data_IF_495449199516
#
_entry.id   IF_495449199516
#
_cell.length_a   1.000
_cell.length_b   1.000
_cell.length_c   1.000
_cell.angle_alpha   90.00
_cell.angle_beta   90.00
_cell.angle_gamma   90.00
#
_symmetry.space_group_name_H-M   'P 1'
#
loop_
_entity.id
_entity.type
_entity.pdbx_description
1 polymer ?
#
# COMPACT_ATOMS: atom_id res chain seq x y z
N UNK A 1 3.00 -55.95 30.07
CA UNK A 1 3.88 -55.16 28.71
C UNK A 1 2.97 -55.24 27.17
N UNK A 2 2.14 -55.26 27.83
CA UNK A 2 1.33 -54.68 25.97
C UNK A 2 0.57 -53.59 26.08
N UNK A 3 0.43 -53.18 24.43
CA UNK A 3 -0.30 -52.56 24.27
C UNK A 3 0.82 -50.58 23.74
N UNK A 4 1.91 -50.43 23.11
CA UNK A 4 2.03 -49.54 22.52
C UNK A 4 2.15 -49.19 21.27
N UNK A 5 2.47 -50.84 20.49
CA UNK A 5 1.81 -50.90 19.07
C UNK A 5 0.91 -50.95 18.46
N UNK A 6 0.27 -51.33 19.18
CA UNK A 6 -1.40 -51.56 18.93
C UNK A 6 -1.32 -49.95 18.76
N UNK A 7 -1.35 -49.12 19.94
CA UNK A 7 -1.74 -47.67 20.26
C UNK A 7 -1.06 -47.03 18.87
N UNK A 8 0.10 -47.42 18.26
CA UNK A 8 0.92 -46.59 17.19
C UNK A 8 -0.39 -47.21 15.83
N UNK A 9 -0.75 -48.36 15.69
CA UNK A 9 -1.40 -48.63 14.02
C UNK A 9 -2.65 -47.71 14.49
N UNK A 10 -3.36 -47.92 15.83
CA UNK A 10 -4.54 -47.19 16.00
C UNK A 10 -4.56 -45.62 15.41
N UNK A 11 -3.47 -44.68 16.15
CA UNK A 11 -3.13 -43.51 15.58
C UNK A 11 -2.65 -43.48 14.64
N UNK A 12 -1.96 -44.06 13.44
CA UNK A 12 -2.08 -44.24 11.98
C UNK A 12 -3.01 -44.18 11.52
N UNK A 13 -3.64 -45.24 11.72
CA UNK A 13 -5.48 -44.86 10.91
C UNK A 13 -6.12 -43.76 11.10
N UNK A 14 -6.19 -42.93 12.47
CA UNK A 14 -6.83 -41.92 13.12
C UNK A 14 -6.27 -40.61 11.95
N UNK A 15 -5.53 -40.38 11.84
CA UNK A 15 -4.58 -39.59 11.01
C UNK A 15 -4.77 -39.68 9.58
N UNK A 16 -4.65 -40.85 8.75
CA UNK A 16 -5.24 -41.02 7.27
C UNK A 16 -6.65 -41.03 7.23
N UNK A 17 -7.82 -41.45 8.54
CA UNK A 17 -8.88 -40.85 8.40
C UNK A 17 -9.54 -39.27 8.48
N UNK A 18 -8.77 -38.63 9.06
CA UNK A 18 -9.31 -37.00 9.09
C UNK A 18 -8.24 -36.44 7.96
N UNK A 19 -7.18 -36.95 7.71
CA UNK A 19 -6.63 -36.46 6.17
C UNK A 19 -7.58 -36.41 4.72
N UNK A 20 -8.47 -37.16 4.81
CA UNK A 20 -8.73 -36.69 3.87
C UNK A 20 -10.62 -35.70 3.79
N UNK A 21 -10.45 -35.20 4.86
CA UNK A 21 -11.72 -34.60 5.49
C UNK A 21 -11.83 -32.95 5.42
N UNK A 22 -10.34 -32.53 5.87
CA UNK A 22 -9.88 -31.27 5.74
C UNK A 22 -8.29 -30.69 5.03
N UNK A 23 -8.44 -29.15 4.39
CA UNK A 23 -7.89 -29.26 3.42
C UNK A 23 -6.55 -28.21 4.24
N UNK A 24 -5.58 -29.03 4.79
CA UNK A 24 -4.38 -28.95 5.86
C UNK A 24 -3.49 -28.85 5.42
N UNK A 25 -2.39 -27.87 5.38
CA UNK A 25 -1.54 -27.52 4.45
C UNK A 25 -0.23 -28.39 4.91
N UNK A 26 0.55 -29.21 3.93
CA UNK A 26 1.78 -29.32 3.25
C UNK A 26 2.34 -29.24 4.44
N UNK A 27 2.84 -28.55 5.43
CA UNK A 27 3.84 -27.88 6.54
C UNK A 27 4.08 -28.79 8.10
N UNK A 28 2.47 -29.50 7.43
CA UNK A 28 1.93 -29.95 9.01
C UNK A 28 2.08 -31.68 8.60
N UNK A 29 2.38 -32.13 7.68
CA UNK A 29 2.14 -33.31 7.07
C UNK A 29 3.48 -33.85 6.45
N UNK A 30 4.17 -33.29 6.17
CA UNK A 30 5.78 -33.93 5.48
C UNK A 30 6.77 -34.70 6.07
N UNK A 31 6.84 -33.72 7.34
CA UNK A 31 7.94 -33.79 8.71
C UNK A 31 7.12 -35.17 8.87
N UNK A 32 5.59 -35.45 9.55
CA UNK A 32 5.34 -36.55 9.87
C UNK A 32 5.05 -38.06 8.78
N UNK A 33 5.09 -37.79 7.52
CA UNK A 33 5.20 -38.87 6.42
C UNK A 33 6.40 -39.45 6.59
N UNK A 34 7.51 -38.29 6.62
CA UNK A 34 9.08 -38.69 6.91
C UNK A 34 9.21 -39.73 8.26
N UNK A 35 8.93 -38.82 8.89
CA UNK A 35 9.13 -39.46 10.12
C UNK A 35 8.43 -41.26 10.37
N UNK A 36 7.07 -41.38 9.55
CA UNK A 36 6.30 -42.41 9.50
C UNK A 36 7.54 -43.84 8.56
N UNK A 37 8.19 -42.95 7.37
CA UNK A 37 8.51 -43.90 6.65
C UNK A 37 9.97 -44.33 7.64
N UNK A 38 10.73 -43.37 8.17
CA UNK A 38 11.66 -43.95 9.30
C UNK A 38 11.44 -45.23 10.30
N UNK A 39 10.34 -44.87 10.62
CA UNK A 39 9.78 -45.55 11.40
C UNK A 39 9.55 -47.30 11.09
N UNK A 40 8.70 -46.91 10.25
CA UNK A 40 8.34 -48.28 9.44
C UNK A 40 9.80 -49.08 8.60
N UNK A 41 10.41 -47.83 7.86
CA UNK A 41 11.98 -48.76 8.05
C UNK A 41 12.95 -49.85 9.17
N UNK A 42 12.94 -49.17 10.28
CA UNK A 42 13.52 -49.43 11.51
C UNK A 42 12.79 -50.63 11.93
N UNK A 43 11.31 -50.81 12.31
CA UNK A 43 10.54 -52.16 12.66
C UNK A 43 10.99 -53.35 11.14
N UNK A 44 10.94 -53.02 10.17
CA UNK A 44 11.43 -53.39 9.34
C UNK A 44 12.79 -53.94 9.54
N UNK A 45 13.60 -53.37 9.93
CA UNK A 45 15.06 -54.21 10.20
C UNK A 45 15.10 -55.25 11.16
N UNK A 46 14.20 -54.82 12.55
CA UNK A 46 13.79 -55.24 13.43
C UNK A 46 13.40 -56.01 13.44
N UNK A 47 12.25 -56.42 12.32
CA UNK A 47 11.37 -57.62 12.37
C UNK A 47 12.46 -59.07 11.39
N UNK A 48 13.05 -58.40 10.35
CA UNK A 48 14.20 -59.48 9.84
C UNK A 48 15.26 -59.69 10.49
N UNK A 49 15.78 -58.81 11.97
CA UNK A 49 16.54 -59.55 12.42
C UNK A 49 15.64 -61.02 13.38
N UNK A 50 14.56 -60.56 14.03
CA UNK A 50 14.15 -61.61 14.57
C UNK A 50 13.46 -62.97 13.46
N UNK A 51 13.26 -62.86 12.18
CA UNK A 51 13.08 -63.78 11.69
C UNK A 51 14.11 -64.59 11.83
N UNK A 52 15.61 -64.30 11.49
CA UNK A 52 16.84 -65.23 11.39
C UNK A 52 17.26 -65.64 12.84
N UNK A 53 16.48 -65.13 13.93
CA UNK A 53 16.63 -65.89 15.18
C UNK A 53 15.43 -66.50 15.77
N UNK A 54 14.75 -66.51 15.00
CA UNK A 54 13.41 -67.56 15.42
C UNK A 54 13.47 -69.06 15.29
N UNK A 55 13.48 -69.71 16.24
CA UNK A 55 13.32 -71.11 16.55
C UNK A 55 12.12 -71.72 16.92
N UNK A 56 11.21 -71.66 15.51
CA UNK A 56 9.76 -73.12 15.52
C UNK A 56 9.31 -72.16 13.93
N UNK A 57 8.88 -73.34 13.41
CA UNK A 57 8.11 -73.07 12.36
C UNK A 57 6.53 -71.80 12.42
N UNK A 58 5.66 -72.13 13.21
CA UNK A 58 4.98 -71.03 13.64
C UNK A 58 5.33 -69.47 14.28
N UNK A 59 6.26 -69.63 14.96
CA UNK A 59 6.88 -67.99 14.70
C UNK A 59 7.15 -67.29 13.75
N UNK A 60 8.05 -68.22 12.73
CA UNK A 60 8.17 -67.53 11.64
C UNK A 60 7.63 -67.18 10.48
N UNK A 61 6.20 -68.06 10.68
CA UNK A 61 5.10 -67.81 9.46
C UNK A 61 4.27 -66.36 9.80
N UNK A 62 4.17 -66.44 11.46
CA UNK A 62 3.58 -64.73 11.92
C UNK A 62 4.61 -63.87 11.82
N UNK A 63 6.01 -64.25 11.65
CA UNK A 63 6.98 -63.05 11.32
C UNK A 63 6.81 -62.41 10.12
N UNK A 64 6.69 -63.55 9.11
CA UNK A 64 6.83 -63.35 7.78
C UNK A 64 4.97 -62.60 7.12
N UNK A 65 4.55 -63.16 7.96
CA UNK A 65 2.86 -62.53 7.66
C UNK A 65 2.58 -60.97 8.31
N UNK A 66 3.33 -60.39 9.27
CA UNK A 66 3.44 -59.29 10.14
C UNK A 66 4.50 -58.57 8.62
N UNK A 67 5.86 -58.41 8.50
CA UNK A 67 6.20 -58.44 7.61
C UNK A 67 5.63 -58.21 6.18
N UNK A 68 4.97 -59.14 5.73
CA UNK A 68 4.54 -58.88 4.50
C UNK A 68 2.99 -57.43 4.49
N UNK A 69 2.61 -57.38 5.65
CA UNK A 69 1.50 -56.45 6.16
C UNK A 69 2.22 -55.50 6.37
N UNK A 70 3.64 -55.27 6.98
CA UNK A 70 4.73 -53.95 6.94
C UNK A 70 5.01 -53.35 5.03
N UNK A 71 5.54 -54.51 4.12
CA UNK A 71 5.26 -54.11 3.15
C UNK A 71 4.14 -53.51 2.36
N UNK A 72 2.99 -53.59 2.88
CA UNK A 72 1.66 -53.19 2.54
C UNK A 72 1.64 -51.73 2.78
N UNK A 73 1.99 -51.42 4.19
CA UNK A 73 1.73 -50.11 5.10
C UNK A 73 2.92 -49.15 4.35
N UNK A 74 3.86 -49.93 4.20
CA UNK A 74 4.94 -48.81 3.39
C UNK A 74 4.69 -48.65 1.97
N UNK A 75 4.23 -49.33 1.28
CA UNK A 75 3.80 -48.88 -0.35
C UNK A 75 2.72 -48.17 -0.04
N UNK A 76 1.88 -48.10 0.45
CA UNK A 76 0.67 -47.26 0.76
C UNK A 76 1.28 -45.59 1.09
N UNK A 77 2.46 -45.53 2.44
CA UNK A 77 3.05 -44.19 2.85
C UNK A 77 3.14 -43.74 0.96
N UNK A 78 3.63 -44.68 0.61
CA UNK A 78 5.24 -44.07 -0.45
C UNK A 78 3.76 -43.42 -1.73
N UNK A 79 2.75 -44.26 -2.08
CA UNK A 79 1.58 -43.19 -2.32
C UNK A 79 0.88 -42.34 -2.30
N UNK A 80 1.12 -42.19 -0.77
CA UNK A 80 0.57 -41.19 -0.24
C UNK A 80 1.98 -39.64 -0.27
N UNK A 81 2.55 -40.26 -0.14
CA UNK A 81 3.87 -39.61 -0.48
C UNK A 81 3.83 -38.77 -1.66
N UNK A 82 3.70 -39.87 -2.75
CA UNK A 82 3.33 -39.34 -4.52
C UNK A 82 2.40 -38.37 -4.65
N UNK A 83 1.17 -38.44 -3.88
CA UNK A 83 -0.30 -37.57 -4.31
C UNK A 83 0.43 -36.09 -3.50
N UNK A 84 1.58 -36.55 -2.63
CA UNK A 84 2.36 -34.79 -2.35
C UNK A 84 2.32 -34.03 -3.57
N UNK A 85 2.05 -32.69 -4.49
CA UNK A 85 2.78 -32.64 -5.57
C UNK A 85 4.04 -31.78 -4.80
N UNK A 86 5.15 -32.17 -5.60
CA UNK A 86 6.55 -31.48 -5.49
C UNK A 86 6.93 -30.38 -5.08
N UNK A 87 7.22 -29.31 -4.32
CA UNK A 87 7.91 -27.65 -4.41
C UNK A 87 7.70 -27.16 -5.80
N UNK A 88 7.24 -26.59 -6.16
CA UNK A 88 6.97 -25.94 -7.65
C UNK A 88 8.22 -24.66 -7.50
N UNK A 89 9.77 -25.37 -7.91
CA UNK A 89 10.51 -24.16 -8.54
C UNK A 89 10.56 -23.09 -7.90
N UNK A 90 11.17 -22.50 -6.78
CA UNK A 90 11.79 -20.82 -7.09
C UNK A 90 11.69 -20.54 -5.63
N UNK A 91 12.35 -20.43 -4.90
CA UNK A 91 12.27 -19.46 -3.52
C UNK A 91 11.57 -19.69 -2.19
N UNK A 92 11.91 -20.02 -1.06
CA UNK A 92 10.56 -20.04 -0.17
C UNK A 92 10.13 -18.32 -0.31
N UNK A 93 8.82 -18.28 -0.02
CA UNK A 93 8.61 -16.29 0.35
C UNK A 93 9.13 -15.60 1.19
N UNK A 94 9.74 -16.31 2.03
CA UNK A 94 10.49 -15.99 3.06
C UNK A 94 11.96 -15.71 2.62
N UNK A 95 12.60 -16.73 1.68
CA UNK A 95 13.41 -16.09 0.64
C UNK A 95 13.88 -15.00 -0.03
N UNK A 96 12.51 -15.03 -0.70
CA UNK A 96 12.12 -13.91 -1.65
C UNK A 96 12.12 -12.35 -1.01
N UNK A 97 11.27 -12.33 0.33
CA UNK A 97 11.05 -11.38 1.15
C UNK A 97 12.55 -11.25 1.18
N UNK A 98 13.12 -11.82 1.93
CA UNK A 98 14.74 -11.89 2.28
C UNK A 98 15.26 -10.91 1.44
N UNK A 99 15.68 -11.44 0.44
CA UNK A 99 16.61 -11.25 -1.26
C UNK A 99 15.91 -9.79 -1.07
N UNK A 100 14.33 -9.44 -1.37
CA UNK A 100 14.17 -7.95 -1.57
C UNK A 100 14.55 -6.76 -0.43
N UNK A 101 14.72 -7.41 1.11
CA UNK A 101 14.90 -6.71 1.52
C UNK A 101 16.28 -6.45 1.82
N UNK A 102 17.29 -7.09 1.32
CA UNK A 102 18.81 -7.11 1.29
C UNK A 102 18.97 -5.78 0.17
N UNK A 103 18.17 -6.17 -1.04
CA UNK A 103 18.55 -5.51 -2.28
C UNK A 103 17.97 -3.89 -2.20
N UNK A 104 16.97 -3.56 -1.16
CA UNK A 104 16.19 -2.61 -1.15
C UNK A 104 16.86 -1.85 0.07
N UNK A 105 16.81 -2.58 1.00
CA UNK A 105 16.71 -1.36 2.39
C UNK A 105 17.99 -0.46 2.19
N UNK A 106 19.33 -0.80 1.44
CA UNK A 106 20.36 0.19 0.95
C UNK A 106 19.62 1.29 0.55
N UNK A 107 19.25 1.43 0.01
CA UNK A 107 18.55 2.58 -1.07
C UNK A 107 17.69 3.42 -0.04
N UNK A 108 17.19 2.47 1.17
CA UNK A 108 15.98 3.41 2.06
C UNK A 108 16.89 3.99 3.03
N UNK A 109 16.45 5.50 3.46
CA UNK A 109 17.19 5.99 4.40
C UNK A 109 16.11 6.41 5.50
N UNK A 110 16.66 7.26 6.51
CA UNK A 110 16.19 8.34 7.94
C UNK A 110 16.23 9.59 7.45
N UNK A 111 15.57 10.16 7.64
CA UNK A 111 15.22 11.78 7.56
C UNK A 111 14.94 12.49 8.91
N UNK A 112 15.98 12.90 8.85
CA UNK A 112 15.55 13.95 10.13
C UNK A 112 15.51 15.47 9.70
N UNK A 113 14.32 16.50 9.98
CA UNK A 113 14.11 17.82 9.70
C UNK A 113 14.25 18.30 10.93
N UNK A 114 14.63 19.74 10.76
CA UNK A 114 14.62 20.13 12.43
C UNK A 114 13.93 21.80 11.68
N UNK A 115 13.01 22.49 12.70
CA UNK A 115 12.49 23.62 12.60
C UNK A 115 12.76 24.03 13.61
N UNK A 116 12.54 25.62 13.73
CA UNK A 116 12.44 26.06 14.98
C UNK A 116 11.56 26.89 15.74
N UNK A 117 10.80 26.43 16.57
CA UNK A 117 8.92 26.36 16.97
C UNK A 117 8.93 27.01 18.28
N UNK A 118 7.86 27.90 18.71
CA UNK A 118 7.81 28.17 19.94
C UNK A 118 7.09 27.61 20.66
N UNK A 119 7.69 26.84 21.98
CA UNK A 119 7.03 26.19 23.38
C UNK A 119 5.60 26.62 23.38
N UNK A 120 4.92 25.90 23.82
CA UNK A 120 3.45 25.67 24.36
C UNK A 120 2.99 26.87 25.40
N UNK A 121 3.80 27.50 25.67
CA UNK A 121 3.56 28.97 26.20
C UNK A 121 3.93 29.87 25.53
N UNK A 122 4.96 29.71 24.83
CA UNK A 122 4.74 30.90 23.41
C UNK A 122 6.09 31.69 24.14
N UNK A 123 6.94 31.44 24.72
CA UNK A 123 7.57 31.84 25.56
C UNK A 123 9.16 31.95 24.87
N UNK A 124 9.72 30.80 24.66
CA UNK A 124 11.18 30.05 24.12
C UNK A 124 10.42 29.73 22.86
N UNK A 125 12.07 29.39 22.11
CA UNK A 125 12.09 28.81 20.20
C UNK A 125 12.90 27.61 21.08
N UNK A 126 12.36 26.24 20.70
CA UNK A 126 12.80 25.59 21.00
C UNK A 126 12.97 24.80 19.07
N UNK A 127 14.38 23.49 19.72
CA UNK A 127 13.86 22.73 18.46
C UNK A 127 12.84 22.04 18.21
N UNK A 128 11.93 21.57 17.07
CA UNK A 128 11.07 20.38 16.78
C UNK A 128 12.07 19.61 15.40
N UNK A 129 11.94 18.53 15.86
CA UNK A 129 11.98 17.80 15.30
C UNK A 129 11.46 16.77 14.70
N UNK A 130 11.08 16.85 13.48
CA UNK A 130 10.35 15.50 12.41
C UNK A 130 11.23 14.40 11.95
N UNK A 131 10.88 13.79 12.07
CA UNK A 131 11.52 11.93 11.49
C UNK A 131 10.79 11.22 10.85
N UNK A 132 11.68 10.91 9.58
CA UNK A 132 10.93 10.20 8.58
C UNK A 132 11.66 9.16 7.85
N UNK A 133 11.20 8.41 6.99
CA UNK A 133 11.86 7.99 5.76
C UNK A 133 12.41 8.17 4.48
N UNK A 134 13.16 7.95 3.26
CA UNK A 134 12.79 8.86 2.21
C UNK A 134 13.42 7.45 1.07
N UNK A 135 13.34 7.28 0.53
CA UNK A 135 14.12 6.39 -1.10
C UNK A 135 14.83 7.01 -2.09
N UNK A 136 16.07 6.48 -2.11
CA UNK A 136 16.59 6.72 -3.06
C UNK A 136 16.38 6.41 -4.27
N UNK A 137 16.34 7.82 -5.24
CA UNK A 137 15.69 7.41 -6.88
C UNK A 137 16.82 7.45 -7.60
N UNK A 138 17.50 8.25 -7.68
CA UNK A 138 18.78 8.70 -8.76
C UNK A 138 19.98 8.31 -8.04
N UNK A 139 20.99 7.93 -9.07
CA UNK A 139 22.75 7.96 -8.79
C UNK A 139 22.92 9.75 -8.45
N UNK A 140 22.37 10.51 -9.22
CA UNK A 140 23.01 11.98 -8.49
C UNK A 140 22.22 12.66 -6.95
N UNK A 141 21.29 11.47 -6.25
CA UNK A 141 21.58 11.58 -5.03
C UNK A 141 19.70 12.30 -4.86
N UNK A 142 19.14 12.16 -5.75
CA UNK A 142 17.85 12.72 -5.37
C UNK A 142 16.87 11.60 -4.93
N UNK A 143 16.05 11.97 -3.38
CA UNK A 143 15.34 10.93 -2.15
C UNK A 143 13.76 11.76 -2.90
N UNK A 144 13.30 10.55 -2.97
CA UNK A 144 11.78 10.69 -2.77
C UNK A 144 11.30 10.60 -1.05
N UNK A 145 10.27 11.71 -0.38
CA UNK A 145 9.86 11.38 0.65
C UNK A 145 8.48 11.99 0.84
N UNK A 146 7.98 12.62 2.12
CA UNK A 146 6.44 13.15 2.07
C UNK A 146 6.63 14.65 2.16
N UNK A 147 5.77 15.23 2.11
CA UNK A 147 6.03 16.88 2.45
C UNK A 147 5.92 16.97 3.97
N UNK A 148 5.28 16.34 4.90
CA UNK A 148 4.77 16.36 6.45
C UNK A 148 6.55 16.36 6.93
N UNK A 149 7.29 15.15 6.43
CA UNK A 149 7.95 15.17 6.72
C UNK A 149 9.46 15.99 6.76
N UNK A 150 9.08 17.16 6.14
CA UNK A 150 10.11 18.08 5.59
C UNK A 150 9.80 19.41 5.75
N UNK A 151 8.29 19.54 6.07
CA UNK A 151 7.67 20.86 6.26
C UNK A 151 8.22 21.89 7.60
N UNK A 152 8.48 22.91 6.99
CA UNK A 152 8.56 23.90 7.55
C UNK A 152 10.48 23.84 8.25
N UNK A 153 11.40 22.61 7.58
CA UNK A 153 12.51 22.15 8.36
C UNK A 153 13.51 23.46 8.26
N UNK A 154 14.24 23.74 9.00
CA UNK A 154 15.07 25.25 8.42
C UNK A 154 16.42 24.07 8.28
N UNK A 155 16.70 22.77 8.19
CA UNK A 155 17.86 22.06 8.45
C UNK A 155 17.20 20.43 8.26
N UNK A 156 18.04 20.12 7.41
CA UNK A 156 17.36 18.59 6.76
C UNK A 156 18.47 17.77 6.81
N UNK A 157 18.64 16.57 7.66
CA UNK A 157 19.65 15.78 7.54
C UNK A 157 19.16 13.94 6.89
N UNK A 158 20.03 13.48 6.47
CA UNK A 158 19.58 12.18 5.23
C UNK A 158 20.54 11.12 6.08
N UNK A 159 20.46 10.04 6.51
CA UNK A 159 21.57 8.80 6.94
C UNK A 159 21.19 7.67 6.67
N UNK A 160 22.31 6.77 6.01
CA UNK A 160 21.95 5.26 5.39
C UNK A 160 22.28 4.71 6.61
N UNK A 161 22.94 5.11 7.33
CA UNK A 161 23.37 4.47 8.93
C UNK A 161 23.10 4.90 9.62
N UNK A 162 22.61 4.87 11.39
CA UNK A 162 23.20 5.01 12.06
C UNK A 162 24.19 5.99 12.52
N UNK A 163 24.60 7.11 13.00
CA UNK A 163 25.72 7.95 12.91
C UNK A 163 26.10 8.50 12.08
N UNK A 164 25.28 8.30 10.81
CA UNK A 164 26.14 8.70 9.61
C UNK A 164 25.04 10.01 9.41
N UNK A 165 24.88 11.25 9.18
CA UNK A 165 24.41 12.80 8.94
C UNK A 165 24.67 13.22 7.88
N UNK A 166 24.11 12.95 6.23
CA UNK A 166 24.19 13.85 5.13
C UNK A 166 23.74 15.09 5.43
N UNK A 167 23.63 16.02 4.91
CA UNK A 167 23.49 17.37 4.63
C UNK A 167 22.19 17.16 3.42
N UNK A 168 20.77 17.49 3.24
CA UNK A 168 20.01 17.05 2.52
C UNK A 168 19.58 18.65 2.00
N UNK A 169 19.34 19.06 0.70
CA UNK A 169 18.99 20.49 0.63
C UNK A 169 17.33 19.86 -0.10
N UNK A 170 16.25 20.88 -0.24
CA UNK A 170 15.37 20.46 -0.60
C UNK A 170 15.03 21.44 -1.88
N UNK A 171 14.55 20.46 -2.73
CA UNK A 171 14.28 20.79 -4.26
C UNK A 171 12.98 21.85 -4.21
N UNK A 172 11.62 20.53 -4.10
CA UNK A 172 10.42 21.28 -3.48
C UNK A 172 9.80 20.68 -3.05
N UNK A 173 8.06 20.57 -2.63
CA UNK A 173 6.81 20.29 -2.29
C UNK A 173 6.11 20.36 -3.28
N UNK A 174 5.32 19.39 -2.66
CA UNK A 174 3.96 19.18 -3.10
C UNK A 174 3.00 19.13 -1.90
N UNK A 175 2.45 19.60 -1.75
CA UNK A 175 1.80 19.25 -0.25
C UNK A 175 0.30 18.44 -0.97
N UNK A 176 -0.48 19.08 -1.88
CA UNK A 176 -1.28 18.31 -2.20
C UNK A 176 -1.47 16.74 -2.56
N UNK A 177 -0.23 16.17 -2.69
CA UNK A 177 0.30 14.65 -2.72
C UNK A 177 0.86 13.94 -1.30
N UNK A 178 0.77 15.08 -0.62
CA UNK A 178 2.04 14.54 0.19
C UNK A 178 3.49 14.14 -0.22
N UNK A 179 3.87 15.05 -0.99
CA UNK A 179 5.40 14.40 -1.48
C UNK A 179 6.48 15.27 -1.46
N UNK A 180 7.98 15.13 -0.92
CA UNK A 180 8.62 15.88 -1.66
C UNK A 180 10.29 15.43 -2.29
N UNK A 181 11.08 16.26 -2.56
CA UNK A 181 11.90 15.94 -3.10
C UNK A 181 13.19 16.29 -2.45
N UNK A 182 14.13 15.88 -2.29
CA UNK A 182 15.99 16.24 -1.58
C UNK A 182 16.65 16.04 -2.42
N UNK A 183 17.89 16.73 -2.20
CA UNK A 183 18.87 16.11 -2.92
C UNK A 183 20.13 16.74 -1.95
N UNK A 184 21.08 14.90 -2.46
CA UNK A 184 22.34 14.65 -1.35
C UNK A 184 23.51 14.94 -2.30
N UNK A 185 24.58 15.23 -1.93
CA UNK A 185 26.04 14.83 -2.37
C UNK A 185 26.15 13.13 -2.37
N UNK A 186 26.21 12.67 -3.54
CA UNK A 186 26.02 11.37 -3.59
C UNK A 186 27.31 10.79 -3.03
N UNK A 187 27.41 9.23 -2.24
CA UNK A 187 29.02 8.71 -2.06
C UNK A 187 28.83 7.71 -3.57
N UNK A 188 30.18 7.60 -3.74
CA UNK A 188 30.52 7.11 -4.93
C UNK A 188 29.78 5.53 -5.15
N UNK A 189 28.80 5.01 -4.65
CA UNK A 189 28.36 3.82 -4.75
C UNK A 189 26.70 3.55 -4.20
N UNK A 190 26.01 4.66 -4.61
CA UNK A 190 25.12 5.09 -3.78
C UNK A 190 23.90 4.02 -4.04
N UNK A 191 23.18 3.67 -3.48
CA UNK A 191 22.07 2.36 -3.65
C UNK A 191 21.02 2.88 -4.19
N UNK A 192 20.32 2.61 -5.28
CA UNK A 192 19.20 3.47 -5.88
C UNK A 192 17.72 2.16 -5.76
N UNK A 193 16.75 2.73 -5.67
CA UNK A 193 15.42 1.74 -5.47
C UNK A 193 15.05 1.65 -6.96
N UNK A 194 14.69 0.48 -7.61
CA UNK A 194 14.02 0.10 -8.69
C UNK A 194 12.28 0.37 -8.83
N UNK A 195 12.18 2.15 -9.55
CA UNK A 195 10.64 2.35 -9.56
C UNK A 195 9.74 1.60 -10.54
N UNK A 196 8.64 0.86 -10.16
CA UNK A 196 8.15 -0.07 -10.84
C UNK A 196 6.53 0.80 -11.16
N UNK A 197 5.54 0.45 -11.93
CA UNK A 197 4.47 1.04 -12.90
C UNK A 197 2.83 0.83 -11.66
N UNK A 198 2.43 1.85 -10.80
CA UNK A 198 1.18 1.66 -9.89
C UNK A 198 0.14 1.20 -10.75
N UNK A 199 0.22 1.50 -12.03
CA UNK A 199 -1.10 1.14 -12.56
C UNK A 199 -0.99 -0.17 -13.29
N UNK A 200 -0.38 -0.86 -12.82
CA UNK A 200 -0.18 -2.35 -13.06
C UNK A 200 -1.10 -2.90 -11.46
N UNK A 201 -0.25 -2.34 -10.06
CA UNK A 201 -0.60 -2.56 -8.96
C UNK A 201 -2.48 -3.31 -9.21
N UNK A 202 -2.55 -3.93 -8.35
CA UNK A 202 -3.83 -4.66 -7.76
C UNK A 202 -4.25 -5.13 -6.60
N UNK A 203 -5.69 -5.42 -6.14
CA UNK A 203 -5.66 -5.74 -4.87
C UNK A 203 -4.98 -7.18 -4.56
N UNK A 204 -4.76 -7.79 -3.81
CA UNK A 204 -4.22 -9.08 -3.16
C UNK A 204 -3.06 -9.17 -3.64
N UNK A 205 -2.10 -8.03 -4.37
CA UNK A 205 -0.79 -8.43 -4.92
C UNK A 205 0.13 -8.14 -3.59
N UNK A 206 1.35 -8.95 -2.85
CA UNK A 206 2.40 -8.86 -1.81
C UNK A 206 2.47 -7.33 -1.82
N UNK A 207 2.68 -6.67 -0.87
CA UNK A 207 3.08 -5.15 -0.24
C UNK A 207 3.78 -5.69 0.88
N UNK A 208 5.23 -4.86 0.90
CA UNK A 208 6.27 -4.63 1.20
C UNK A 208 6.88 -3.39 2.18
N UNK A 209 6.23 -2.74 2.56
CA UNK A 209 6.93 -1.41 3.39
C UNK A 209 8.47 -1.36 3.92
N UNK A 210 9.49 -0.96 3.20
CA UNK A 210 10.30 -0.28 4.55
C UNK A 210 10.46 0.72 4.68
N UNK A 211 10.83 0.92 6.42
CA UNK A 211 11.10 2.37 6.91
C UNK A 211 12.18 2.62 8.48
N UNK A 212 11.82 3.57 9.17
CA UNK A 212 12.71 3.60 10.39
C UNK A 212 11.20 4.52 11.18
N UNK A 213 10.94 3.14 11.95
CA UNK A 213 10.06 4.00 12.56
C UNK A 213 10.65 3.46 14.18
N UNK A 214 10.50 4.19 15.08
CA UNK A 214 10.92 4.73 16.11
C UNK A 214 12.19 4.97 16.07
N UNK A 215 12.89 5.42 15.17
CA UNK A 215 14.69 4.87 14.95
C UNK A 215 15.48 3.69 15.02
N UNK A 216 14.45 2.58 14.75
CA UNK A 216 14.64 1.32 14.64
C UNK A 216 15.20 1.01 13.37
N UNK A 217 16.36 0.59 12.98
CA UNK A 217 16.97 0.50 11.92
C UNK A 217 16.36 -0.19 10.57
N UNK A 218 15.70 0.57 9.62
CA UNK A 218 15.29 -0.32 8.11
C UNK A 218 14.17 -1.55 9.18
N UNK A 219 13.43 -1.09 9.46
CA UNK A 219 12.14 -2.27 9.57
C UNK A 219 11.32 -2.37 8.49
N UNK A 220 11.25 -3.24 8.09
CA UNK A 220 10.04 -4.29 7.37
C UNK A 220 9.28 -4.95 7.77
N UNK A 221 8.03 -4.64 7.02
CA UNK A 221 6.46 -5.20 7.32
C UNK A 221 6.12 -5.45 5.87
N UNK A 222 5.55 -6.70 6.17
CA UNK A 222 4.84 -7.62 5.04
C UNK A 222 3.58 -7.94 4.95
N UNK A 223 2.82 -7.36 4.00
CA UNK A 223 1.05 -7.48 3.89
C UNK A 223 0.68 -7.81 2.29
N UNK A 224 -0.34 -7.15 2.06
CA UNK A 224 -0.55 -6.85 0.93
C UNK A 224 -1.09 -5.68 0.27
N UNK A 225 -1.92 -5.51 -1.21
CA UNK A 225 -2.38 -4.36 -1.56
C UNK A 225 -4.03 -4.86 -0.94
N UNK A 226 -4.46 -3.76 -0.30
CA UNK A 226 -5.81 -4.19 0.34
C UNK A 226 -6.79 -3.43 -0.81
N UNK A 227 -6.33 -2.72 -1.59
CA UNK A 227 -6.77 -1.95 -2.37
C UNK A 227 -6.32 -0.57 -2.59
N UNK A 228 -6.55 -0.74 -4.13
CA UNK A 228 -6.31 0.86 -5.11
C UNK A 228 -7.40 2.01 -5.47
N UNK A 229 -6.79 2.99 -6.12
CA UNK A 229 -7.80 4.43 -6.59
C UNK A 229 -8.63 4.39 -5.13
N UNK A 230 -7.90 4.47 -3.98
CA UNK A 230 -8.86 5.17 -2.68
C UNK A 230 -8.65 6.69 -2.42
N UNK A 231 -9.68 7.37 -1.51
CA UNK A 231 -9.31 8.97 -1.45
C UNK A 231 -9.14 9.17 -0.07
N UNK A 232 -8.13 9.75 0.07
CA UNK A 232 -7.30 10.24 1.67
C UNK A 232 -7.66 11.72 1.47
N UNK A 233 -8.69 12.26 2.36
CA UNK A 233 -8.35 13.20 3.26
C UNK A 233 -6.69 13.81 3.69
N UNK A 234 -6.10 14.80 3.32
CA UNK A 234 -5.07 14.86 3.79
C UNK A 234 -5.38 15.78 4.88
N UNK A 235 -3.99 16.04 6.14
CA UNK A 235 -4.14 16.73 7.06
C UNK A 235 -4.39 18.64 6.38
N UNK A 236 -4.03 19.00 5.61
CA UNK A 236 -4.01 20.16 5.13
C UNK A 236 -5.58 20.72 4.53
N UNK A 237 -6.56 19.50 4.68
CA UNK A 237 -7.57 19.12 3.74
C UNK A 237 -8.03 19.13 2.52
N UNK A 238 -6.90 18.85 1.75
CA UNK A 238 -7.21 18.61 0.63
C UNK A 238 -7.12 17.36 0.42
N UNK A 239 -7.59 16.83 -0.99
CA UNK A 239 -7.93 15.31 -1.09
C UNK A 239 -7.05 14.54 -2.08
N UNK A 240 -6.37 13.90 -1.28
CA UNK A 240 -5.30 13.00 -2.15
C UNK A 240 -6.20 11.67 -3.15
N UNK A 241 -6.12 12.09 -4.14
CA UNK A 241 -6.72 10.56 -5.01
C UNK A 241 -5.95 9.74 -5.63
N UNK A 242 -6.40 8.47 -5.66
CA UNK A 242 -5.80 7.27 -6.38
C UNK A 242 -5.03 6.93 -5.04
N UNK A 243 -4.93 6.61 -3.95
CA UNK A 243 -3.99 6.23 -2.56
C UNK A 243 -3.78 4.56 -3.13
N UNK A 244 -3.23 3.68 -2.92
CA UNK A 244 -2.69 2.70 -2.91
C UNK A 244 -2.86 2.55 -0.95
N UNK A 245 -3.65 1.30 -0.77
CA UNK A 245 -4.09 0.67 0.49
C UNK A 245 -3.35 -0.84 0.85
N UNK A 246 -3.00 -0.73 1.80
CA UNK A 246 -2.01 -1.55 2.52
C UNK A 246 -2.32 -2.17 3.88
N UNK A 247 -2.79 -3.39 4.29
CA UNK A 247 -2.76 -4.13 5.39
C UNK A 247 -0.79 -3.99 5.96
N UNK A 248 0.37 -4.11 4.82
CA UNK A 248 1.35 -4.17 5.63
C UNK A 248 1.51 -2.77 7.10
N UNK A 249 2.22 -3.28 7.83
CA UNK A 249 1.84 -2.27 8.69
C UNK A 249 2.75 -1.32 8.67
N UNK A 250 2.04 0.28 8.68
CA UNK A 250 2.76 1.40 8.60
C UNK A 250 2.53 2.27 9.79
N UNK A 251 3.55 2.73 10.44
CA UNK A 251 3.80 3.58 11.56
C UNK A 251 4.67 4.65 11.24
N UNK A 252 4.70 5.55 12.54
CA UNK A 252 5.20 6.67 12.38
C UNK A 252 6.67 6.06 12.06
N UNK A 253 7.38 6.95 11.30
CA UNK A 253 9.05 7.10 10.90
C UNK A 253 8.89 5.75 9.43
N UNK A 254 7.83 5.03 9.13
CA UNK A 254 7.37 4.36 7.99
C UNK A 254 7.15 5.66 6.65
N UNK A 255 6.58 6.52 7.19
CA UNK A 255 6.47 8.13 5.76
C UNK A 255 7.28 8.45 5.39
N UNK A 256 7.31 8.40 4.16
CA UNK A 256 8.28 8.75 2.78
C UNK A 256 9.01 7.62 2.52
N UNK A 257 9.19 6.60 3.06
CA UNK A 257 9.76 5.38 2.84
C UNK A 257 9.14 4.75 1.38
N UNK A 258 9.31 3.36 0.77
CA UNK A 258 9.08 2.64 -0.04
C UNK A 258 8.04 1.77 0.27
N UNK A 259 6.66 1.58 -0.63
CA UNK A 259 6.10 0.43 -0.42
C UNK A 259 6.58 -0.39 -1.90
N UNK A 260 6.78 -1.39 -1.62
CA UNK A 260 7.17 -2.52 -2.56
C UNK A 260 6.30 -3.96 -2.88
N UNK A 261 6.53 -4.28 -4.60
CA UNK A 261 6.00 -5.56 -5.03
C UNK A 261 7.17 -6.82 -4.72
N UNK A 262 6.04 -7.81 -4.79
CA UNK A 262 7.07 -8.75 -4.70
C UNK A 262 8.27 -8.85 -6.05
N UNK A 263 8.66 -8.03 -6.53
CA UNK A 263 10.08 -8.02 -7.37
C UNK A 263 10.71 -7.07 -6.84
N UNK A 264 10.77 -6.30 -5.35
CA UNK A 264 11.18 -5.13 -5.14
C UNK A 264 11.29 -3.91 -5.77
N UNK A 265 10.43 -3.68 -6.80
CA UNK A 265 9.94 -2.71 -6.99
C UNK A 265 8.98 -1.53 -5.90
N UNK A 266 9.43 -0.13 -6.53
CA UNK A 266 8.43 0.67 -5.54
C UNK A 266 7.07 1.29 -6.86
N UNK A 267 6.28 0.82 -5.92
CA UNK A 267 4.60 0.77 -6.26
C UNK A 267 4.32 1.69 -5.49
N UNK A 268 4.91 2.53 -4.82
CA UNK A 268 3.94 4.15 -4.10
C UNK A 268 4.82 4.27 -2.77
N UNK A 269 4.72 5.36 -2.37
CA UNK A 269 5.59 6.08 -1.04
C UNK A 269 4.69 6.18 0.01
N UNK A 270 4.89 5.09 1.38
CA UNK A 270 4.20 5.49 2.44
C UNK A 270 3.94 6.45 2.37
N UNK A 271 2.68 6.72 3.19
CA UNK A 271 2.41 8.30 4.11
C UNK A 271 1.67 8.47 5.20
N UNK A 272 0.41 8.38 4.95
CA UNK A 272 -0.25 8.67 5.99
C UNK A 272 -0.86 6.99 6.43
N UNK A 273 -1.57 6.93 7.66
CA UNK A 273 -2.55 5.80 8.69
C UNK A 273 -3.70 6.02 8.56
N UNK A 274 -5.22 5.87 8.51
CA UNK A 274 -6.49 6.32 9.15
C UNK A 274 -6.03 5.40 10.63
N UNK A 275 -6.27 5.62 11.76
CA UNK A 275 -5.63 5.59 12.49
C UNK A 275 -6.23 6.54 14.06
N UNK A 276 -7.00 5.65 14.80
CA UNK A 276 -8.14 6.30 15.83
C UNK A 276 -6.97 6.41 17.24
N UNK A 277 -6.16 5.60 16.97
CA UNK A 277 -4.94 5.39 17.94
C UNK A 277 -3.57 6.09 16.89
N UNK A 278 -2.33 6.24 17.98
CA UNK A 278 -1.21 6.29 17.44
C UNK A 278 -0.29 5.13 16.92
N UNK A 279 -0.88 4.33 15.73
CA UNK A 279 -0.34 2.84 15.50
C UNK A 279 -0.83 2.56 14.45
N UNK A 280 -0.30 1.58 13.79
CA UNK A 280 -1.17 0.71 12.75
C UNK A 280 -2.56 -0.40 13.57
N UNK A 281 -3.67 -0.74 12.81
CA UNK A 281 -4.63 -0.80 12.89
C UNK A 281 -5.10 -1.85 11.86
N UNK A 282 -3.71 -2.00 10.63
CA UNK A 282 -3.97 -2.66 9.14
C UNK A 282 -4.63 -1.66 7.93
N UNK A 283 -4.74 -0.48 8.53
CA UNK A 283 -4.78 0.03 7.25
C UNK A 283 -3.89 1.26 6.98
N UNK A 284 -2.65 0.92 6.10
CA UNK A 284 -1.70 2.03 5.56
C UNK A 284 -2.46 2.28 3.93
N UNK A 285 -1.25 3.77 3.63
CA UNK A 285 -2.04 4.15 2.59
C UNK A 285 -0.95 4.42 2.20
N UNK A 286 -0.10 4.52 0.50
CA UNK A 286 1.00 4.85 -0.15
C UNK A 286 0.14 5.53 -1.17
N UNK A 287 1.09 7.00 -1.55
CA UNK A 287 1.00 7.06 -2.81
C UNK A 287 1.67 6.73 -3.99
N UNK A 288 0.75 6.74 -5.19
CA UNK A 288 1.39 5.71 -6.56
C UNK A 288 2.65 6.14 -7.02
N UNK A 289 3.13 5.14 -6.74
CA UNK A 289 4.72 5.48 -7.66
C UNK A 289 4.44 6.34 -8.76
N UNK A 290 3.57 6.37 -9.91
CA UNK A 290 3.36 7.22 -11.14
C UNK A 290 2.82 8.21 -10.96
N UNK A 291 2.16 8.61 -10.01
CA UNK A 291 2.14 10.17 -9.19
C UNK A 291 3.50 10.48 -8.96
N UNK A 292 4.21 10.28 -8.20
CA UNK A 292 5.45 10.42 -7.63
C UNK A 292 6.17 10.68 -8.62
N UNK A 293 6.28 9.97 -9.71
CA UNK A 293 7.71 10.31 -10.56
C UNK A 293 6.85 11.09 -11.14
N UNK A 294 5.95 11.65 -11.76
CA UNK A 294 5.16 12.73 -12.04
C UNK A 294 5.53 14.45 -11.65
N UNK A 295 5.24 14.39 -10.22
CA UNK A 295 5.49 15.28 -9.18
C UNK A 295 6.71 15.68 -8.79
N UNK A 296 7.73 14.09 -8.84
CA UNK A 296 9.55 14.47 -8.97
C UNK A 296 9.94 15.41 -10.11
N UNK A 297 9.67 14.83 -10.66
CA UNK A 297 9.82 15.28 -12.71
C UNK A 297 9.62 17.01 -12.45
N UNK A 298 8.70 17.43 -12.17
CA UNK A 298 8.29 18.66 -11.71
C UNK A 298 9.29 19.43 -10.92
N UNK A 299 9.04 18.75 -10.00
CA UNK A 299 10.12 19.53 -8.50
C UNK A 299 11.47 20.03 -9.04
N UNK A 300 11.70 18.60 -9.24
CA UNK A 300 12.72 18.82 -10.07
C UNK A 300 13.26 19.86 -11.15
N UNK A 301 12.51 20.15 -11.98
CA UNK A 301 12.54 21.47 -13.37
C UNK A 301 12.37 22.57 -13.15
N UNK A 302 10.89 22.85 -12.07
CA UNK A 302 10.81 24.13 -11.80
C UNK A 302 10.42 24.40 -10.30
N UNK A 303 10.54 23.50 -9.75
CA UNK A 303 10.69 23.89 -8.25
C UNK A 303 9.25 23.71 -7.01
N UNK A 304 8.12 23.52 -8.13
CA UNK A 304 6.09 23.19 -8.04
C UNK A 304 5.55 22.34 -8.77
N UNK A 305 5.12 21.64 -8.60
CA UNK A 305 3.86 20.99 -8.97
C UNK A 305 3.05 21.74 -9.30
N UNK A 306 2.43 21.73 -10.57
CA UNK A 306 1.21 22.46 -11.64
C UNK A 306 0.46 21.60 -11.63
N UNK A 307 -0.86 21.99 -11.61
CA UNK A 307 -2.21 20.92 -11.63
C UNK A 307 -3.75 21.91 -12.26
N UNK A 308 -4.00 20.86 -12.91
CA UNK A 308 -5.55 21.62 -14.02
C UNK A 308 -6.10 22.20 -12.63
N UNK A 309 -6.79 23.99 -13.16
CA UNK A 309 -7.51 24.59 -12.39
C UNK A 309 -8.68 25.05 -13.28
N UNK A 310 -10.37 24.75 -12.72
CA UNK A 310 -11.10 25.21 -13.44
C UNK A 310 -11.70 26.68 -12.86
N UNK A 311 -11.35 27.36 -11.56
CA UNK A 311 -11.64 28.18 -10.99
C UNK A 311 -13.13 28.10 -10.23
N UNK A 312 -13.07 27.51 -9.80
CA UNK A 312 -14.30 27.40 -8.95
C UNK A 312 -14.58 26.87 -7.53
N UNK A 313 -15.70 27.34 -6.85
CA UNK A 313 -15.93 26.78 -5.14
C UNK A 313 -17.24 26.05 -5.83
N UNK A 314 -17.31 24.77 -5.21
CA UNK A 314 -18.49 24.04 -5.42
C UNK A 314 -18.69 23.12 -4.23
N UNK A 315 -20.14 22.77 -4.14
CA UNK A 315 -20.75 21.99 -2.98
C UNK A 315 -21.59 20.48 -3.77
N UNK A 316 -21.47 19.70 -3.39
CA UNK A 316 -22.17 18.30 -4.17
C UNK A 316 -23.82 18.44 -3.57
N UNK A 317 -24.64 18.40 -4.78
CA UNK A 317 -25.98 18.78 -5.00
C UNK A 317 -26.85 17.75 -3.78
N UNK A 318 -26.15 16.48 -3.33
CA UNK A 318 -27.19 15.88 -3.02
C UNK A 318 -26.98 15.96 -1.08
N UNK A 319 -26.00 17.07 -0.86
CA UNK A 319 -26.57 17.53 0.00
C UNK A 319 -27.96 18.68 0.62
N UNK A 320 -28.14 18.84 -0.47
CA UNK A 320 -29.35 20.34 -0.27
C UNK A 320 -30.53 19.63 0.17
N UNK A 321 -31.58 20.46 0.47
CA UNK A 321 -32.91 20.13 0.61
C UNK A 321 -34.00 19.82 -0.91
N UNK A 322 -34.55 18.50 -1.39
CA UNK A 322 -35.50 18.97 -2.79
C UNK A 322 -35.78 19.71 -2.83
N UNK A 323 -36.56 21.27 -1.62
CA UNK A 323 -37.31 22.03 -1.90
C UNK A 323 -36.64 23.08 -2.37
N UNK A 324 -35.41 23.04 -2.47
CA UNK A 324 -34.43 23.66 -3.48
C UNK A 324 -34.50 23.53 -4.89
N UNK A 325 -35.33 22.60 -5.70
CA UNK A 325 -35.15 22.03 -6.74
C UNK A 325 -33.97 21.81 -7.90
N UNK A 326 -32.76 21.97 -7.06
CA UNK A 326 -31.50 21.67 -7.57
C UNK A 326 -31.45 20.01 -8.51
N UNK A 327 -30.63 19.60 -9.44
CA UNK A 327 -30.90 18.16 -9.83
C UNK A 327 -30.16 17.56 -9.06
N UNK A 328 -30.78 16.19 -8.97
CA UNK A 328 -30.65 15.05 -7.93
C UNK A 328 -29.27 14.58 -7.61
N UNK A 329 -28.43 15.07 -8.33
CA UNK A 329 -26.97 14.66 -8.36
C UNK A 329 -26.36 15.92 -9.55
N UNK A 330 -25.14 15.62 -9.29
CA UNK A 330 -24.12 17.14 -9.85
C UNK A 330 -23.31 18.25 -8.20
N UNK A 331 -22.34 19.22 -9.43
CA UNK A 331 -21.71 20.07 -8.23
C UNK A 331 -22.35 21.49 -8.28
N UNK A 332 -22.98 22.00 -7.46
CA UNK A 332 -23.56 23.12 -7.72
C UNK A 332 -22.03 24.21 -7.36
N UNK A 333 -22.03 25.19 -8.49
CA UNK A 333 -21.57 25.93 -8.32
C UNK A 333 -21.48 27.72 -7.85
N UNK A 334 -20.65 27.15 -6.49
CA UNK A 334 -21.26 28.66 -5.33
C UNK A 334 -20.26 29.64 -5.79
N UNK A 335 -19.29 29.67 -6.44
CA UNK A 335 -18.39 30.67 -6.98
C UNK A 335 -17.76 30.94 -8.09
N UNK A 336 -17.26 31.66 -8.76
CA UNK A 336 -16.73 31.48 -9.46
C UNK A 336 -15.24 32.70 -9.63
N UNK A 337 -13.93 31.97 -9.68
CA UNK A 337 -12.89 32.84 -9.43
C UNK A 337 -12.98 33.92 -10.69
N UNK A 338 -12.68 34.80 -10.25
CA UNK A 338 -12.83 36.43 -11.86
C UNK A 338 -11.55 36.02 -12.39
N UNK A 339 -11.49 36.15 -13.64
CA UNK A 339 -10.55 35.92 -14.68
C UNK A 339 -9.83 34.00 -14.46
N UNK A 340 -10.66 33.72 -14.18
CA UNK A 340 -10.52 31.86 -14.15
C UNK A 340 -11.25 31.18 -15.53
N UNK A 341 -10.78 30.19 -15.56
CA UNK A 341 -11.33 28.87 -16.70
C UNK A 341 -12.68 29.13 -16.82
N UNK A 342 -13.41 28.98 -16.04
CA UNK A 342 -14.38 28.93 -15.02
C UNK A 342 -15.35 30.36 -15.94
N UNK A 343 -15.20 31.20 -15.24
CA UNK A 343 -15.34 32.83 -15.57
C UNK A 343 -15.30 33.09 -17.10
N UNK A 344 -14.06 32.97 -18.02
CA UNK A 344 -13.72 32.80 -19.42
C UNK A 344 -15.04 32.06 -19.77
N UNK A 345 -15.16 31.25 -19.70
CA UNK A 345 -16.10 30.29 -20.05
C UNK A 345 -17.36 30.58 -20.05
N UNK A 346 -17.71 31.20 -19.08
CA UNK A 346 -19.32 32.00 -18.91
C UNK A 346 -19.92 31.10 -18.08
N UNK A 347 -18.97 30.10 -16.98
CA UNK A 347 -19.79 29.42 -15.90
C UNK A 347 -20.05 30.57 -14.84
N UNK A 348 -21.34 30.06 -13.92
CA UNK A 348 -21.63 31.32 -13.17
C UNK A 348 -22.02 30.63 -11.71
N UNK A 349 -21.26 31.02 -10.66
CA UNK A 349 -21.66 31.00 -9.70
C UNK A 349 -23.20 30.82 -8.58
N UNK A 350 -23.29 31.14 -7.89
CA UNK A 350 -24.76 31.41 -7.12
C UNK A 350 -24.70 33.07 -6.60
N UNK A 351 -26.03 33.27 -7.41
CA UNK A 351 -26.47 34.50 -7.25
C UNK A 351 -27.65 34.88 -6.31
N UNK A 352 -28.11 33.97 -5.60
CA UNK A 352 -29.72 33.69 -4.60
C UNK A 352 -28.82 33.22 -3.49
N UNK A 353 -29.13 33.58 -1.84
CA UNK A 353 -29.42 32.69 -1.06
C UNK A 353 -31.03 32.34 -0.70
N UNK A 354 -31.44 31.08 -0.20
CA UNK A 354 -32.26 30.70 -0.13
C UNK A 354 -32.42 30.08 1.53
N UNK A 355 -33.08 30.34 2.77
CA UNK A 355 -32.99 29.80 3.79
C UNK A 355 -33.95 28.81 4.07
N UNK A 356 -33.74 27.52 4.53
CA UNK A 356 -34.82 26.35 4.39
C UNK A 356 -34.56 25.94 6.05
N UNK A 357 -35.63 26.23 6.91
CA UNK A 357 -35.48 25.89 8.10
C UNK A 357 -34.19 26.76 8.97
N UNK A 358 -33.38 26.28 9.48
CA UNK A 358 -32.34 27.51 10.07
C UNK A 358 -31.20 27.14 9.32
N UNK A 359 -30.93 26.72 8.22
CA UNK A 359 -29.67 26.97 6.91
C UNK A 359 -29.82 27.74 6.07
N UNK A 360 -29.20 28.34 5.69
CA UNK A 360 -28.88 29.40 4.25
C UNK A 360 -28.26 28.70 3.29
N UNK A 361 -28.77 28.12 2.15
CA UNK A 361 -28.14 27.64 0.93
C UNK A 361 -27.81 28.71 -0.24
N UNK A 362 -26.66 28.70 -0.77
CA UNK A 362 -26.35 29.50 -2.06
C UNK A 362 -27.37 28.71 -3.01
N UNK A 363 -27.56 29.16 -4.22
CA UNK A 363 -28.28 28.73 -5.24
C UNK A 363 -28.68 29.83 -6.62
N UNK A 364 -28.81 29.07 -7.77
CA UNK A 364 -28.89 30.01 -8.89
C UNK A 364 -27.62 30.24 -9.50
N UNK A 365 -26.71 29.42 -8.94
CA UNK A 365 -25.43 29.04 -10.05
C UNK A 365 -25.45 27.63 -10.88
N UNK A 366 -24.61 27.45 -11.83
CA UNK A 366 -24.35 26.57 -12.46
C UNK A 366 -24.64 25.22 -11.82
N UNK A 367 -24.99 24.22 -11.77
CA UNK A 367 -24.79 22.70 -11.51
C UNK A 367 -24.07 21.79 -12.30
N UNK A 368 -22.98 21.53 -12.06
CA UNK A 368 -21.82 20.61 -13.33
C UNK A 368 -22.95 19.54 -13.03
N UNK A 369 -22.78 18.51 -14.17
CA UNK A 369 -23.51 17.14 -14.23
C UNK A 369 -22.44 16.26 -14.89
N UNK A 370 -21.62 16.45 -15.98
CA UNK A 370 -20.24 16.05 -16.39
C UNK A 370 -19.33 16.86 -16.69
N UNK A 371 -17.97 16.30 -17.05
CA UNK A 371 -16.83 16.91 -17.18
C UNK A 371 -15.92 15.87 -18.50
N UNK A 372 -15.93 15.81 -19.67
CA UNK A 372 -16.02 15.05 -21.34
C UNK A 372 -17.01 13.78 -21.32
N UNK A 373 -18.18 13.98 -20.69
CA UNK A 373 -19.11 12.72 -20.45
C UNK A 373 -19.00 12.00 -19.58
N UNK A 374 -17.76 12.79 -18.61
CA UNK A 374 -18.46 11.16 -17.22
C UNK A 374 -18.46 11.77 -16.48
N UNK A 375 -19.83 11.19 -15.84
CA UNK A 375 -20.51 11.87 -14.69
C UNK A 375 -20.04 12.11 -13.33
N UNK A 376 -20.34 13.21 -13.29
CA UNK A 376 -19.92 14.20 -11.77
C UNK A 376 -20.95 14.57 -11.04
N UNK A 377 -21.20 13.38 -9.91
CA UNK A 377 -22.46 13.33 -9.55
C UNK A 377 -21.58 14.26 -7.47
N UNK A 378 -20.67 14.26 -7.46
CA UNK A 378 -20.11 14.99 -6.20
C UNK A 378 -18.76 15.64 -6.43
N UNK A 379 -18.66 16.51 -5.73
CA UNK A 379 -17.06 17.87 -5.75
C UNK A 379 -16.15 15.96 -5.75
N UNK A 380 -16.11 15.48 -5.16
CA UNK A 380 -15.06 14.49 -5.51
C UNK A 380 -14.71 13.87 -6.67
N UNK A 381 -15.69 13.46 -7.30
CA UNK A 381 -16.12 12.96 -8.64
C UNK A 381 -15.44 14.13 -9.82
N UNK A 382 -15.82 15.40 -9.66
CA UNK A 382 -15.34 16.49 -10.64
C UNK A 382 -13.71 16.81 -10.22
N UNK A 383 -13.09 16.47 -8.75
CA UNK A 383 -11.69 16.88 -8.55
C UNK A 383 -11.14 15.96 -8.69
N UNK A 384 -11.43 14.67 -8.83
CA UNK A 384 -10.95 13.71 -9.47
C UNK A 384 -10.48 13.71 -10.60
N UNK A 385 -11.87 13.68 -11.78
CA UNK A 385 -11.90 13.93 -12.90
C UNK A 385 -10.52 15.23 -13.42
N UNK A 386 -10.68 15.88 -12.95
CA UNK A 386 -9.64 17.10 -12.77
C UNK A 386 -8.43 16.73 -12.90
N UNK A 387 -8.09 15.73 -11.32
CA UNK A 387 -6.82 15.64 -11.58
C UNK A 387 -5.56 14.24 -11.97
N UNK A 388 -7.04 14.05 -13.42
CA UNK A 388 -6.93 12.93 -14.53
C UNK A 388 -6.32 13.78 -16.10
N UNK A 389 -6.45 15.21 -15.64
CA UNK A 389 -6.35 16.42 -16.79
C UNK A 389 -4.77 16.88 -16.80
N UNK A 390 -4.00 17.66 -17.85
CA UNK A 390 -3.56 18.87 -17.82
C UNK A 390 -3.30 19.78 -17.77
N UNK A 391 -2.57 20.93 -17.19
CA UNK A 391 -2.95 22.27 -17.45
C UNK A 391 -3.24 22.65 -18.91
N UNK A 392 -3.69 23.32 -19.45
CA UNK A 392 -4.16 24.06 -20.75
C UNK A 392 -4.86 22.69 -21.80
N UNK A 393 -5.23 21.86 -21.20
CA UNK A 393 -5.84 21.29 -21.50
C UNK A 393 -7.60 21.20 -21.78
N UNK A 394 -7.71 21.26 -22.93
CA UNK A 394 -9.20 21.64 -23.62
C UNK A 394 -10.64 20.55 -22.78
N UNK A 395 -11.35 20.75 -21.92
CA UNK A 395 -12.14 20.35 -21.37
C UNK A 395 -13.66 20.37 -22.19
N UNK A 396 -14.87 19.64 -21.91
CA UNK A 396 -16.33 20.16 -21.86
C UNK A 396 -16.66 19.48 -20.59
N UNK A 397 -17.18 20.55 -20.30
CA UNK A 397 -18.32 20.80 -18.85
C UNK A 397 -19.79 20.83 -19.42
N UNK A 398 -20.78 19.52 -18.74
CA UNK A 398 -22.11 19.86 -18.96
C UNK A 398 -22.55 20.59 -17.75
N UNK A 399 -23.63 21.27 -17.64
CA UNK A 399 -24.06 22.01 -16.60
C UNK A 399 -25.39 21.93 -16.45
N UNK A 400 -26.17 21.98 -15.61
CA UNK A 400 -27.73 22.98 -16.00
C UNK A 400 -27.85 24.14 -15.59
N UNK A 401 -28.75 24.78 -16.33
CA UNK A 401 -28.75 26.31 -15.41
C UNK A 401 -30.28 26.37 -15.96
N UNK A 402 -31.20 26.65 -14.93
CA UNK A 402 -32.35 27.21 -15.63
C UNK A 402 -33.39 26.37 -15.66
N UNK A 403 -32.88 24.89 -15.23
CA UNK A 403 -33.75 23.31 -15.53
C UNK A 403 -33.22 22.93 -16.65
N UNK A 404 -32.31 23.93 -17.70
CA UNK A 404 -31.61 23.57 -18.68
C UNK A 404 -30.01 22.95 -18.79
N UNK A 405 -30.18 21.92 -19.83
CA UNK A 405 -28.78 21.20 -19.74
C UNK A 405 -28.11 22.05 -20.68
N UNK A 406 -26.77 22.58 -20.63
CA UNK A 406 -25.85 23.34 -21.68
C UNK A 406 -24.49 22.59 -21.55
N UNK A 407 -23.60 22.89 -22.38
CA UNK A 407 -22.92 22.47 -22.62
C UNK A 407 -21.51 23.72 -22.76
N UNK A 408 -20.11 23.61 -22.23
CA UNK A 408 -19.03 24.34 -22.77
C UNK A 408 -17.58 24.16 -22.92
N UNK A 409 -17.13 24.56 -23.30
CA UNK A 409 -15.83 23.96 -23.32
C UNK A 409 -15.23 25.06 -22.84
N UNK A 410 -13.48 24.37 -21.44
CA UNK A 410 -13.03 24.98 -20.88
C UNK A 410 -11.65 25.04 -21.10
N UNK A 411 -11.22 25.94 -21.46
CA UNK A 411 -9.64 25.51 -21.16
C UNK A 411 -8.89 25.91 -19.99
N UNK A 412 -8.30 24.59 -19.43
CA UNK A 412 -7.96 24.42 -18.07
C UNK A 412 -6.38 24.95 -17.89
N UNK A 413 -6.79 26.44 -16.37
CA UNK A 413 -5.64 26.68 -16.11
C UNK A 413 -4.93 26.03 -15.14
N UNK A 414 -3.62 26.60 -14.83
CA UNK A 414 -3.03 26.52 -13.67
C UNK A 414 -3.31 26.68 -12.36
N UNK A 415 -3.56 26.11 -11.06
CA UNK A 415 -3.83 26.39 -10.06
C UNK A 415 -2.90 27.43 -9.66
N UNK A 416 -3.66 28.45 -9.40
CA UNK A 416 -2.64 29.68 -8.64
C UNK A 416 -1.74 28.75 -6.87
N UNK A 417 -0.87 28.67 -6.84
CA UNK A 417 0.26 28.53 -5.56
C UNK A 417 -0.25 29.06 -4.61
#
# INVERSE_FOLDING_TARGET
MEDRSVFALFTAALVIGGALGAGISYLIYEPRITGLQADLGQMKAEMDALKEDSAGAEIRSSVEALSREMDSLSREVERVKGLIPPETTGQSEEERIIGIYDNVSPAVVFITSTALSYDFQMETIVPEVGVGSGVVVSRDGYILTNNHVVEGAENITVSFRPGEELPATLVGTDPATDLAVLKIDPPPDIPVATLGDSDKVRAGMTAIAIGNPFSLERTITTGVVSSVNRTLDAETGDIIFGVIQTDASVNPGNSGGPLLNSRGEVIGITSAIISPVEGSIGIGFAIPINTAKKAMAQLIEKGYVSRPYLGITGASVGGFPPELNLPEKGVLIVDVVIDSPADRAGLRGSDMEVQVGSIIYPVGGDVITSIDGRRTDTIEDLLEELSKKEVGERVTITYVRDGVEETVEVVLGERPG
#
